data_IF_803582979039
#
_entry.id   IF_803582979039
#
_cell.length_a   1.000
_cell.length_b   1.000
_cell.length_c   1.000
_cell.angle_alpha   90.00
_cell.angle_beta   90.00
_cell.angle_gamma   90.00
#
_symmetry.space_group_name_H-M   'P 1'
#
loop_
_entity.id
_entity.type
_entity.pdbx_description
1 polymer ?
#
# COMPACT_ATOMS: atom_id res chain seq x y z
N UNK A 1 -9.63 7.18 -10.32
CA UNK A 1 -10.51 6.19 -11.65
C UNK A 1 -9.76 5.39 -12.85
N UNK A 2 -9.20 6.06 -13.51
CA UNK A 2 -9.35 5.71 -14.80
C UNK A 2 -7.87 5.13 -14.82
N UNK A 3 -6.82 5.87 -14.07
CA UNK A 3 -5.67 5.44 -13.84
C UNK A 3 -4.94 4.01 -12.94
N UNK A 4 -6.07 4.09 -11.75
CA UNK A 4 -5.85 2.94 -11.12
C UNK A 4 -5.64 1.27 -11.84
N UNK A 5 -6.98 1.32 -12.71
CA UNK A 5 -6.85 0.16 -13.14
C UNK A 5 -5.66 -0.59 -14.04
N UNK A 6 -5.18 0.51 -15.11
CA UNK A 6 -4.16 0.50 -15.67
C UNK A 6 -2.90 0.24 -14.55
N UNK A 7 -2.29 0.80 -13.64
CA UNK A 7 -1.63 0.74 -12.17
C UNK A 7 -1.72 -0.96 -11.61
N UNK A 8 -3.09 -1.02 -11.69
CA UNK A 8 -3.12 -2.67 -11.25
C UNK A 8 -2.74 -3.60 -11.83
N UNK A 9 -3.01 -3.85 -12.80
CA UNK A 9 -2.45 -4.89 -14.18
C UNK A 9 -1.50 -4.75 -14.43
N UNK A 10 -1.02 -3.66 -13.97
CA UNK A 10 0.82 -3.42 -14.08
C UNK A 10 1.31 -4.40 -13.22
N UNK A 11 1.07 -3.93 -11.94
CA UNK A 11 1.91 -4.23 -11.17
C UNK A 11 1.20 -6.26 -10.51
N UNK A 12 -0.14 -6.29 -10.66
CA UNK A 12 -0.32 -7.49 -10.98
C UNK A 12 0.57 -8.62 -11.39
N UNK A 13 0.66 -8.08 -12.65
CA UNK A 13 1.73 -8.72 -14.00
C UNK A 13 2.66 -9.05 -13.54
N UNK A 14 3.68 -7.89 -13.10
CA UNK A 14 4.84 -7.82 -12.45
C UNK A 14 4.79 -8.63 -11.52
N UNK A 15 3.89 -8.73 -10.24
CA UNK A 15 4.16 -10.01 -9.23
C UNK A 15 4.44 -11.75 -9.49
N UNK A 16 2.92 -11.34 -10.51
CA UNK A 16 3.25 -13.17 -11.23
C UNK A 16 4.33 -13.20 -11.78
N UNK A 17 4.47 -12.61 -12.50
CA UNK A 17 6.12 -12.91 -13.01
C UNK A 17 7.22 -13.44 -11.70
N UNK A 18 7.41 -12.28 -10.62
CA UNK A 18 8.14 -12.72 -10.10
C UNK A 18 7.87 -13.90 -9.27
N UNK A 19 6.67 -14.70 -9.01
CA UNK A 19 6.17 -15.87 -8.38
C UNK A 19 6.72 -16.71 -8.94
N UNK A 20 6.39 -16.60 -10.39
CA UNK A 20 6.12 -17.57 -11.92
C UNK A 20 8.02 -17.87 -11.76
N UNK A 21 8.84 -16.86 -12.07
CA UNK A 21 10.36 -17.30 -12.15
C UNK A 21 10.66 -17.59 -10.62
N UNK A 22 9.87 -17.50 -9.30
CA UNK A 22 10.90 -17.78 -8.29
C UNK A 22 11.92 -16.82 -7.70
N UNK A 23 12.14 -15.64 -8.63
CA UNK A 23 13.14 -15.04 -8.13
C UNK A 23 13.00 -14.14 -6.43
N UNK A 24 13.51 -13.86 -6.55
CA UNK A 24 14.23 -12.87 -4.88
C UNK A 24 13.76 -11.46 -5.72
N UNK A 25 12.98 -10.96 -4.64
CA UNK A 25 12.71 -9.62 -4.74
C UNK A 25 13.02 -8.61 -3.63
N UNK A 26 14.46 -7.49 -3.31
CA UNK A 26 14.73 -7.19 -2.45
C UNK A 26 15.57 -7.74 -1.24
N UNK A 27 14.97 -8.04 0.20
CA UNK A 27 15.40 -8.84 0.95
C UNK A 27 14.19 -10.68 1.07
N UNK A 28 13.11 -10.27 0.19
CA UNK A 28 12.29 -11.40 0.23
C UNK A 28 12.83 -12.40 -0.79
N UNK A 29 13.15 -13.45 -0.16
CA UNK A 29 13.24 -14.61 -0.63
C UNK A 29 12.79 -15.52 -2.07
N UNK A 30 11.48 -15.31 -1.10
CA UNK A 30 10.09 -16.77 -2.05
C UNK A 30 9.11 -15.55 -1.62
N UNK A 31 8.22 -15.23 -2.74
CA UNK A 31 7.31 -14.12 -2.77
C UNK A 31 6.27 -15.00 -2.68
N UNK A 32 5.75 -16.54 -2.39
CA UNK A 32 4.86 -17.22 -2.47
C UNK A 32 4.21 -17.27 -1.16
N UNK A 33 5.62 -17.18 -0.76
CA UNK A 33 5.67 -17.37 1.13
C UNK A 33 5.36 -16.26 2.06
N UNK A 34 4.73 -15.89 3.38
CA UNK A 34 4.60 -14.87 3.89
C UNK A 34 6.05 -14.43 4.20
N UNK A 35 5.94 -13.10 4.56
CA UNK A 35 7.28 -11.73 5.26
C UNK A 35 6.79 -11.02 6.27
N UNK A 36 7.34 -11.67 7.08
CA UNK A 36 6.98 -10.90 8.30
C UNK A 36 7.65 -9.32 8.29
N UNK A 37 8.65 -8.94 7.69
CA UNK A 37 9.48 -7.55 7.58
C UNK A 37 8.21 -6.73 7.00
N UNK A 38 8.04 -7.41 5.20
CA UNK A 38 7.03 -6.98 4.78
C UNK A 38 5.78 -6.47 5.14
N UNK A 39 5.08 -7.28 6.06
CA UNK A 39 4.14 -7.40 6.94
C UNK A 39 4.00 -5.75 7.88
N UNK A 40 5.22 -5.73 8.64
CA UNK A 40 5.57 -4.64 9.17
C UNK A 40 5.59 -3.58 8.40
N UNK A 41 6.02 -3.43 7.16
CA UNK A 41 6.49 -2.59 6.68
C UNK A 41 5.42 -1.82 5.75
N UNK A 42 4.21 -3.05 5.18
CA UNK A 42 3.05 -2.75 4.85
C UNK A 42 1.54 -1.99 5.93
N UNK A 43 2.26 -2.22 7.30
CA UNK A 43 1.55 -1.67 8.33
C UNK A 43 1.61 -0.12 8.44
N UNK A 44 2.91 -0.08 8.63
CA UNK A 44 3.51 1.31 8.83
C UNK A 44 3.54 2.37 7.39
N UNK A 45 3.53 1.55 6.44
CA UNK A 45 3.17 2.67 5.14
C UNK A 45 1.27 3.23 5.06
N UNK A 46 1.03 2.05 5.73
CA UNK A 46 -0.93 2.08 5.72
C UNK A 46 -1.07 3.00 6.88
N UNK A 47 -0.37 2.91 7.98
CA UNK A 47 -0.78 4.03 8.74
C UNK A 47 -0.48 5.68 8.56
N UNK A 48 0.59 5.84 7.51
CA UNK A 48 1.25 6.91 6.97
C UNK A 48 0.47 7.15 6.03
N UNK A 49 -0.51 6.15 5.46
CA UNK A 49 -1.57 6.63 4.36
C UNK A 49 -2.80 7.24 4.47
N UNK A 50 -3.04 6.96 5.61
CA UNK A 50 -4.26 7.38 6.26
C UNK A 50 -4.05 8.54 7.04
N UNK A 51 -2.96 8.85 7.52
CA UNK A 51 -2.39 10.24 8.30
C UNK A 51 -2.21 11.27 7.61
N UNK A 52 -1.41 10.63 6.07
CA UNK A 52 -1.51 11.86 5.19
C UNK A 52 -3.02 11.96 4.50
N UNK A 53 -4.42 11.03 4.82
CA UNK A 53 -5.54 11.45 4.20
C UNK A 53 -5.94 12.93 4.58
N UNK A 54 -6.94 13.07 4.07
CA UNK A 54 -7.98 14.53 4.43
C UNK A 54 -8.15 14.47 6.13
N UNK A 55 -7.96 16.27 6.82
CA UNK A 55 -8.05 16.40 7.64
C UNK A 55 -9.74 15.72 8.28
N UNK A 56 -9.87 14.67 9.37
CA UNK A 56 -11.46 14.38 9.90
C UNK A 56 -10.97 14.87 11.50
N UNK A 57 -12.22 14.86 12.20
CA UNK A 57 -12.91 14.57 13.49
C UNK A 57 -11.73 13.57 14.15
N UNK A 58 -11.06 14.53 15.26
CA UNK A 58 -10.54 13.20 16.07
C UNK A 58 -10.93 12.17 16.65
N UNK A 59 -12.02 12.02 16.61
CA UNK A 59 -12.90 10.84 16.66
C UNK A 59 -12.49 9.50 15.36
N UNK A 60 -12.79 10.01 14.73
CA UNK A 60 -13.06 9.68 13.00
C UNK A 60 -11.97 9.23 12.74
N UNK A 61 -10.52 10.05 13.03
CA UNK A 61 -9.30 9.58 12.87
C UNK A 61 -8.49 8.22 13.37
N UNK A 62 -8.91 8.28 14.26
CA UNK A 62 -8.39 7.05 15.17
C UNK A 62 -9.16 6.01 14.94
N UNK A 63 -10.11 5.84 14.44
CA UNK A 63 -11.11 4.64 14.22
C UNK A 63 -10.27 4.24 12.24
N UNK A 64 -10.38 5.46 11.88
CA UNK A 64 -10.00 5.10 10.49
C UNK A 64 -8.11 5.12 9.89
N UNK A 65 -7.33 5.32 10.78
CA UNK A 65 -6.18 4.86 11.09
C UNK A 65 -5.72 3.79 11.53
N UNK A 66 -6.48 3.35 12.49
CA UNK A 66 -6.21 1.49 13.30
C UNK A 66 -6.42 0.37 12.91
N UNK A 67 -8.10 0.59 12.36
CA UNK A 67 -8.63 -0.64 11.80
C UNK A 67 -7.50 -1.02 10.12
N UNK A 68 -7.38 -0.18 9.63
CA UNK A 68 -7.01 -0.46 8.57
C UNK A 68 -5.29 -1.11 8.69
N UNK A 69 -4.33 -0.53 9.50
CA UNK A 69 -3.38 -0.86 10.04
C UNK A 69 -3.39 -2.72 10.92
N UNK A 70 -4.57 -2.17 11.61
CA UNK A 70 -4.37 -3.97 12.09
C UNK A 70 -5.03 -5.71 11.59
N UNK A 71 -5.67 -4.60 10.25
CA UNK A 71 -6.34 -5.57 9.39
C UNK A 71 -4.67 -6.09 8.35
N UNK A 72 -4.21 -5.01 8.00
CA UNK A 72 -3.19 -5.22 7.48
C UNK A 72 -2.24 -5.85 7.56
N UNK A 73 -1.71 -5.86 9.31
CA UNK A 73 -1.33 -6.82 9.93
C UNK A 73 -1.66 -8.05 10.26
N UNK A 74 -3.03 -8.01 10.46
CA UNK A 74 -3.50 -9.65 10.47
C UNK A 74 -3.65 -10.32 9.32
N UNK A 75 -3.97 -9.69 8.09
CA UNK A 75 -3.82 -10.38 6.51
C UNK A 75 -2.95 -10.90 6.33
N UNK A 76 -1.47 -9.57 6.07
CA UNK A 76 -0.22 -10.00 5.86
C UNK A 76 0.66 -10.89 6.22
N UNK A 77 0.25 -11.37 7.81
CA UNK A 77 1.13 -12.26 8.82
C UNK A 77 0.37 -13.24 7.94
N UNK A 78 -0.34 -13.66 7.56
CA UNK A 78 -0.42 -15.24 6.81
C UNK A 78 -0.43 -15.57 5.42
N UNK A 79 -0.73 -14.03 4.62
CA UNK A 79 -0.62 -13.98 2.98
C UNK A 79 0.81 -14.19 2.47
N UNK A 80 0.89 -14.06 1.02
CA UNK A 80 2.04 -14.19 0.47
C UNK A 80 2.60 -13.18 0.49
N UNK A 81 3.71 -12.89 0.36
CA UNK A 81 4.61 -12.02 0.27
C UNK A 81 4.53 -10.83 -0.99
N UNK A 82 3.48 -11.93 -1.70
CA UNK A 82 3.56 -11.07 -3.44
C UNK A 82 1.90 -10.19 -2.88
N UNK A 83 1.26 -10.51 -2.25
CA UNK A 83 -0.04 -10.16 -1.58
C UNK A 83 0.60 -8.52 -0.95
N UNK A 84 1.60 -8.45 0.18
CA UNK A 84 2.00 -7.76 0.71
C UNK A 84 2.59 -6.85 -0.13
N UNK A 85 3.37 -6.97 -1.24
CA UNK A 85 3.96 -6.08 -1.80
C UNK A 85 3.15 -5.38 -2.79
N UNK A 86 2.16 -6.08 -3.84
CA UNK A 86 0.90 -5.54 -3.96
C UNK A 86 0.62 -3.94 -3.22
N UNK A 87 0.12 -4.58 -1.94
CA UNK A 87 -0.32 -3.46 -0.74
C UNK A 87 0.22 -2.47 -0.63
N UNK A 88 1.83 -2.88 -0.29
CA UNK A 88 2.67 -1.49 -0.14
C UNK A 88 2.94 -1.10 -1.47
N UNK A 89 3.28 -1.42 -3.24
CA UNK A 89 3.00 -0.47 -3.99
C UNK A 89 1.69 0.66 -4.30
N UNK A 90 0.17 -0.09 -3.76
CA UNK A 90 -0.88 0.50 -4.07
C UNK A 90 -0.37 1.84 -3.04
N UNK A 91 -0.35 1.51 -1.70
CA UNK A 91 -0.40 2.41 -0.92
C UNK A 91 0.54 4.00 -1.22
N UNK A 92 2.06 3.53 -1.84
CA UNK A 92 3.21 4.19 -2.24
C UNK A 92 1.92 4.91 -3.34
N UNK A 93 1.83 4.29 -4.41
CA UNK A 93 0.96 5.12 -5.51
C UNK A 93 -0.26 6.07 -4.90
N UNK A 94 -1.28 5.84 -3.84
CA UNK A 94 -1.84 6.42 -3.27
C UNK A 94 -1.65 7.70 -2.75
N UNK A 95 -0.27 7.59 -1.86
CA UNK A 95 -0.04 8.51 -1.41
C UNK A 95 0.74 9.61 -2.02
N UNK A 96 1.60 8.94 -3.18
CA UNK A 96 1.84 10.04 -4.48
C UNK A 96 0.55 10.97 -4.85
N UNK A 97 0.09 9.92 -5.75
CA UNK A 97 -1.70 10.57 -6.23
C UNK A 97 -1.86 11.79 -4.65
N UNK A 98 -2.26 11.66 -3.74
CA UNK A 98 -2.37 12.52 -2.22
C UNK A 98 -1.62 13.40 -2.54
N UNK A 99 -0.32 13.63 -2.50
CA UNK A 99 0.24 15.00 -2.67
C UNK A 99 0.43 15.85 -3.66
N UNK A 100 0.38 14.66 -5.07
CA UNK A 100 -0.04 15.50 -6.77
C UNK A 100 -1.27 16.35 -6.35
N UNK A 101 -2.51 15.95 -5.88
CA UNK A 101 -3.86 16.62 -6.03
C UNK A 101 -3.80 17.57 -5.13
N UNK A 102 -3.31 17.41 -3.92
CA UNK A 102 -2.95 18.30 -2.51
C UNK A 102 -2.29 19.51 -3.73
N UNK A 103 -1.09 19.48 -3.84
CA UNK A 103 -0.59 20.70 -4.70
C UNK A 103 -1.35 21.39 -5.54
N UNK A 104 -1.82 20.62 -6.40
CA UNK A 104 -3.00 20.69 -7.51
C UNK A 104 -3.82 21.92 -7.07
N UNK A 105 -4.43 21.57 -5.85
CA UNK A 105 -5.87 21.90 -5.34
C UNK A 105 -5.14 23.37 -4.46
N UNK A 106 -3.91 23.66 -4.08
CA UNK A 106 -3.17 25.05 -3.09
C UNK A 106 -3.05 25.80 -4.47
N UNK A 107 -2.58 25.04 -5.33
CA UNK A 107 -1.98 25.91 -6.82
C UNK A 107 -3.41 27.16 -7.47
N UNK A 108 -4.53 26.28 -7.27
CA UNK A 108 -5.84 26.82 -8.23
C UNK A 108 -6.41 27.92 -6.60
N UNK A 109 -5.92 28.27 -5.79
CA UNK A 109 -6.59 28.50 -4.74
C UNK A 109 -5.50 30.07 -4.16
N UNK A 110 -4.82 30.14 -5.21
CA UNK A 110 -3.53 31.23 -5.07
C UNK A 110 -4.29 32.20 -6.32
#
# INVERSE_FOLDING_TARGET
GLIQAPVFIAMFTAIKKLVSSGDSFLWIQNIASPDVILTVVAAGLTYLATVAGPNMTAQGKTMMTWLPVFLTLFFLWKLSAGIGLYWVGSNIVSVLQSIIMRRRAQTLQA
#
